data_IF_867470644698
#
_entry.id   IF_867470644698
#
_cell.length_a   1.000
_cell.length_b   1.000
_cell.length_c   1.000
_cell.angle_alpha   90.00
_cell.angle_beta   90.00
_cell.angle_gamma   90.00
#
_symmetry.space_group_name_H-M   'P 1'
#
loop_
_entity.id
_entity.type
_entity.pdbx_description
1 polymer ?
#
# COMPACT_ATOMS: atom_id res chain seq x y z
N UNK A 1 -1.16 38.38 7.59
CA UNK A 1 -1.24 39.46 6.76
C UNK A 1 -0.90 38.43 5.36
N UNK A 2 -1.28 38.68 3.74
CA UNK A 2 -1.01 38.92 3.04
C UNK A 2 -0.65 37.51 2.43
N UNK A 3 -0.93 36.14 1.68
CA UNK A 3 -1.35 36.67 0.09
C UNK A 3 -1.08 37.19 -0.90
N UNK A 4 -0.78 36.49 -2.09
CA UNK A 4 0.11 36.98 -3.20
C UNK A 4 1.19 35.82 -3.46
N UNK A 5 1.18 35.29 -4.99
CA UNK A 5 0.64 35.81 -6.44
C UNK A 5 0.38 34.66 -7.11
N UNK A 6 -0.72 34.54 -8.55
CA UNK A 6 -0.83 33.51 -9.74
C UNK A 6 0.49 34.05 -10.30
N UNK A 7 1.09 33.31 -11.02
CA UNK A 7 1.44 33.39 -12.52
C UNK A 7 0.33 33.32 -13.28
N UNK A 8 0.25 34.82 -14.01
CA UNK A 8 -0.02 34.56 -14.81
C UNK A 8 0.70 34.80 -16.29
N UNK A 9 0.47 34.97 -17.25
CA UNK A 9 1.05 34.46 -18.63
C UNK A 9 0.52 34.91 -20.12
N UNK A 10 0.43 36.33 -20.09
CA UNK A 10 -0.04 36.69 -21.33
C UNK A 10 1.08 36.54 -22.17
N UNK A 11 0.97 36.88 -23.58
CA UNK A 11 -0.08 37.70 -24.36
C UNK A 11 -0.11 37.88 -25.83
N UNK A 12 -1.35 37.67 -26.28
CA UNK A 12 -1.20 38.54 -27.57
C UNK A 12 -2.38 38.23 -28.49
N UNK A 13 -3.63 39.53 -28.36
CA UNK A 13 -3.70 40.35 -29.38
C UNK A 13 -3.48 39.63 -30.72
N UNK A 14 -4.35 40.21 -31.77
CA UNK A 14 -5.53 41.45 -31.67
C UNK A 14 -6.11 41.71 -32.73
N UNK A 15 -6.92 42.80 -32.69
CA UNK A 15 -8.12 43.13 -34.00
C UNK A 15 -8.96 42.15 -34.53
N UNK A 16 -10.48 42.51 -35.42
CA UNK A 16 -10.43 44.31 -35.13
C UNK A 16 -12.12 44.28 -35.43
N UNK A 17 -12.43 45.30 -34.91
CA UNK A 17 -14.20 45.88 -34.65
C UNK A 17 -14.21 46.93 -36.33
N UNK A 18 -15.73 46.85 -35.67
CA UNK A 18 -16.71 48.35 -37.16
C UNK A 18 -17.25 47.30 -38.51
N UNK A 19 -18.57 47.50 -38.94
CA UNK A 19 -19.44 48.76 -38.13
C UNK A 19 -19.81 49.42 -39.57
N UNK A 20 -20.28 49.41 -40.62
CA UNK A 20 -21.13 50.75 -41.64
C UNK A 20 -22.04 49.84 -42.20
N UNK A 21 -22.65 50.18 -43.19
CA UNK A 21 -24.18 51.40 -42.51
C UNK A 21 -25.50 50.97 -43.23
N UNK A 22 -26.44 51.24 -42.49
CA UNK A 22 -27.63 51.57 -43.79
C UNK A 22 -27.80 52.75 -44.31
N UNK A 23 -28.51 53.02 -45.62
CA UNK A 23 -30.01 53.80 -46.05
C UNK A 23 -30.64 53.80 -46.28
N UNK A 24 -32.05 54.25 -45.86
CA UNK A 24 -33.46 53.81 -46.22
C UNK A 24 -33.86 54.75 -47.59
N UNK A 25 -34.45 54.20 -48.10
CA UNK A 25 -35.65 54.07 -48.43
C UNK A 25 -36.11 55.50 -50.35
N UNK A 26 -37.10 54.32 -50.84
CA UNK A 26 -38.45 54.95 -51.71
C UNK A 26 -38.60 54.04 -52.50
N UNK A 27 -40.05 53.93 -51.85
CA UNK A 27 -41.19 53.02 -53.57
C UNK A 27 -41.37 54.20 -54.29
N UNK A 28 -42.91 53.98 -55.08
CA UNK A 28 -42.59 52.75 -56.18
C UNK A 28 -43.88 53.36 -57.36
N UNK A 29 -43.28 52.71 -58.44
CA UNK A 29 -44.78 52.63 -59.66
C UNK A 29 -44.22 50.95 -60.62
N UNK A 30 -45.83 50.63 -60.93
CA UNK A 30 -45.69 49.68 -61.79
C UNK A 30 -45.58 49.04 -62.92
N UNK A 31 -45.64 48.46 -63.64
CA UNK A 31 -46.36 47.84 -64.55
C UNK A 31 -46.52 46.11 -64.92
N UNK A 32 -47.82 45.47 -65.15
CA UNK A 32 -47.83 44.19 -65.01
C UNK A 32 -47.63 43.68 -66.62
N UNK A 33 -48.25 42.03 -66.85
CA UNK A 33 -47.70 41.08 -66.81
C UNK A 33 -47.77 40.18 -68.22
N UNK A 34 -46.68 39.10 -67.83
CA UNK A 34 -46.55 37.79 -68.76
C UNK A 34 -45.86 36.97 -68.11
N UNK A 35 -46.45 35.78 -67.61
CA UNK A 35 -46.54 34.42 -68.83
C UNK A 35 -45.15 33.70 -68.17
N UNK A 36 -45.47 32.81 -67.40
CA UNK A 36 -45.95 31.04 -67.62
C UNK A 36 -44.10 30.56 -68.18
N UNK A 37 -43.51 29.74 -66.89
CA UNK A 37 -43.31 28.27 -67.49
C UNK A 37 -42.72 27.86 -66.21
N UNK A 38 -43.65 26.72 -65.61
CA UNK A 38 -43.55 25.87 -64.56
C UNK A 38 -42.02 25.22 -64.84
N UNK A 39 -40.77 24.70 -64.23
CA UNK A 39 -40.04 23.63 -64.10
C UNK A 39 -39.92 23.38 -62.22
N UNK A 40 -40.69 22.60 -61.48
CA UNK A 40 -39.92 22.60 -60.46
C UNK A 40 -38.39 21.68 -60.38
N UNK A 41 -37.35 22.32 -59.30
CA UNK A 41 -36.54 21.55 -59.31
C UNK A 41 -36.36 20.65 -58.72
N UNK A 42 -35.96 19.35 -59.51
CA UNK A 42 -36.48 17.79 -58.44
C UNK A 42 -34.78 17.43 -57.86
N UNK A 43 -34.97 18.28 -56.33
CA UNK A 43 -34.35 18.35 -55.47
C UNK A 43 -34.59 17.34 -54.18
N UNK A 44 -35.13 16.32 -54.36
CA UNK A 44 -35.68 15.18 -53.76
C UNK A 44 -34.13 14.33 -53.20
N UNK A 45 -33.53 14.23 -52.54
CA UNK A 45 -32.79 13.27 -53.17
C UNK A 45 -31.30 13.75 -51.96
N UNK A 46 -31.10 14.72 -50.89
CA UNK A 46 -30.30 15.07 -50.28
C UNK A 46 -29.96 14.90 -48.41
N UNK A 47 -31.77 15.10 -48.08
CA UNK A 47 -32.03 15.51 -46.87
C UNK A 47 -31.77 13.82 -45.96
N UNK A 48 -32.47 13.27 -46.26
CA UNK A 48 -32.91 11.81 -46.06
C UNK A 48 -31.67 11.04 -45.94
N UNK A 49 -30.47 11.11 -46.82
CA UNK A 49 -28.63 10.76 -46.16
C UNK A 49 -27.86 11.75 -45.13
N UNK A 50 -27.97 13.27 -44.79
CA UNK A 50 -27.78 13.43 -44.19
C UNK A 50 -28.18 13.15 -42.59
N UNK A 51 -29.85 12.96 -42.10
CA UNK A 51 -30.26 12.16 -41.16
C UNK A 51 -30.00 11.05 -40.92
N UNK A 52 -29.73 9.93 -42.21
CA UNK A 52 -29.21 8.61 -41.73
C UNK A 52 -27.59 8.40 -41.24
N UNK A 53 -27.14 9.57 -41.94
CA UNK A 53 -25.29 9.64 -41.71
C UNK A 53 -25.24 10.33 -40.10
N UNK A 54 -26.16 11.05 -40.01
CA UNK A 54 -26.04 11.09 -38.34
C UNK A 54 -26.29 10.69 -37.78
N UNK A 55 -27.56 9.96 -37.54
CA UNK A 55 -27.86 8.73 -37.09
C UNK A 55 -27.02 7.78 -36.91
N UNK A 56 -26.09 7.49 -37.46
CA UNK A 56 -25.06 6.02 -37.75
C UNK A 56 -23.98 6.44 -36.75
N UNK A 57 -23.95 8.13 -37.36
CA UNK A 57 -22.20 8.93 -36.07
C UNK A 57 -22.93 8.94 -34.61
N UNK A 58 -24.15 9.47 -34.62
CA UNK A 58 -24.85 9.14 -32.87
C UNK A 58 -23.98 7.88 -32.15
N UNK A 59 -25.04 6.77 -32.80
CA UNK A 59 -24.64 5.63 -32.84
C UNK A 59 -23.48 4.66 -32.28
N UNK A 60 -22.27 5.56 -33.36
CA UNK A 60 -21.10 5.01 -32.62
C UNK A 60 -20.13 5.96 -32.14
N UNK A 61 -20.75 6.91 -31.58
CA UNK A 61 -20.27 8.09 -30.44
C UNK A 61 -20.58 7.01 -29.36
N UNK A 62 -22.26 7.34 -28.87
CA UNK A 62 -22.40 6.07 -27.94
C UNK A 62 -22.14 4.56 -27.69
N UNK A 63 -21.99 4.36 -28.88
CA UNK A 63 -20.66 2.81 -28.71
C UNK A 63 -19.59 3.04 -27.88
N UNK A 64 -18.90 4.09 -28.60
CA UNK A 64 -17.58 4.61 -27.77
C UNK A 64 -17.61 5.00 -27.02
N UNK A 65 -18.43 5.50 -26.20
CA UNK A 65 -18.87 6.18 -25.01
C UNK A 65 -18.89 5.06 -24.46
N UNK A 66 -19.96 4.06 -24.33
CA UNK A 66 -20.07 2.60 -23.35
C UNK A 66 -18.96 1.96 -23.36
N UNK A 67 -17.85 1.87 -24.50
CA UNK A 67 -16.71 0.94 -24.30
C UNK A 67 -15.93 1.65 -23.27
N UNK A 68 -15.28 3.62 -23.42
CA UNK A 68 -14.68 4.32 -22.56
C UNK A 68 -14.90 4.16 -20.99
N UNK A 69 -16.60 4.04 -20.85
CA UNK A 69 -17.24 3.77 -19.77
C UNK A 69 -16.19 2.45 -19.41
N UNK A 70 -17.02 0.98 -19.69
CA UNK A 70 -16.38 -0.31 -19.15
C UNK A 70 -15.19 0.09 -19.61
N UNK A 71 -14.26 0.75 -20.11
CA UNK A 71 -12.52 0.23 -19.60
C UNK A 71 -12.22 1.22 -18.62
N UNK A 72 -12.90 2.73 -18.52
CA UNK A 72 -12.67 2.95 -17.08
C UNK A 72 -12.86 2.43 -15.58
N UNK A 73 -13.94 1.83 -16.22
CA UNK A 73 -14.34 0.90 -14.42
C UNK A 73 -13.28 0.02 -14.30
N UNK A 74 -13.26 -0.75 -15.62
CA UNK A 74 -11.86 -1.85 -15.31
C UNK A 74 -10.77 -1.55 -15.03
N UNK A 75 -10.39 -0.04 -15.82
CA UNK A 75 -8.83 0.60 -15.01
C UNK A 75 -9.05 1.22 -13.10
N UNK A 76 -10.28 1.31 -12.89
CA UNK A 76 -10.61 1.69 -11.52
C UNK A 76 -10.57 0.65 -10.83
N UNK A 77 -11.03 -0.32 -11.52
CA UNK A 77 -11.13 -1.80 -10.45
C UNK A 77 -9.48 -1.92 -10.01
N UNK A 78 -8.95 -2.26 -10.96
CA UNK A 78 -7.61 -2.56 -11.58
C UNK A 78 -6.66 -1.87 -10.22
N UNK A 79 -6.70 -0.70 -10.41
CA UNK A 79 -5.84 0.53 -9.18
C UNK A 79 -6.70 0.31 -8.04
N UNK A 80 -7.51 0.54 -7.72
CA UNK A 80 -8.01 -0.21 -6.46
C UNK A 80 -7.18 -1.37 -6.11
N UNK A 81 -7.30 -2.02 -7.00
CA UNK A 81 -6.85 -3.50 -6.57
C UNK A 81 -5.20 -3.82 -6.03
N UNK A 82 -4.88 -3.06 -7.29
CA UNK A 82 -3.35 -2.42 -6.82
C UNK A 82 -2.74 -1.54 -5.62
N UNK A 83 -3.32 -0.41 -5.00
CA UNK A 83 -3.53 0.10 -3.97
C UNK A 83 -3.33 -0.87 -3.04
N UNK A 84 -4.57 -1.55 -2.59
CA UNK A 84 -4.90 -2.64 -2.20
C UNK A 84 -3.18 -3.91 -1.45
N UNK A 85 -2.83 -4.13 -2.55
CA UNK A 85 -1.75 -4.75 -3.02
C UNK A 85 -0.48 -4.32 -2.27
N UNK A 86 -0.35 -3.34 -2.26
CA UNK A 86 0.88 -2.15 -1.94
C UNK A 86 0.59 -2.38 0.16
N UNK A 87 -0.60 -1.50 -0.04
CA UNK A 87 -0.92 -1.43 1.02
C UNK A 87 -0.34 -3.01 2.16
N UNK A 88 -0.90 -4.15 1.86
CA UNK A 88 -0.68 -5.16 2.11
C UNK A 88 0.55 -5.71 2.27
N UNK A 89 1.54 -5.12 1.02
CA UNK A 89 3.16 -5.51 1.11
C UNK A 89 3.86 -4.68 1.78
N UNK A 90 3.53 -3.20 2.38
CA UNK A 90 4.04 -2.62 3.37
C UNK A 90 3.84 -2.87 4.66
N UNK A 91 2.31 -3.41 5.00
CA UNK A 91 2.18 -4.19 6.35
C UNK A 91 2.75 -5.06 6.30
N UNK A 92 3.17 -6.20 5.41
CA UNK A 92 3.38 -7.56 5.59
C UNK A 92 5.02 -7.59 5.92
N UNK A 93 5.66 -6.19 5.36
CA UNK A 93 7.76 -5.91 5.47
C UNK A 93 6.96 -5.11 7.11
N UNK A 94 6.48 -4.66 7.22
CA UNK A 94 6.67 -3.60 8.58
C UNK A 94 6.09 -4.74 9.70
N UNK A 95 5.53 -6.23 9.53
CA UNK A 95 5.29 -6.99 10.28
C UNK A 95 6.45 -8.15 10.34
N UNK A 96 7.17 -8.21 9.44
CA UNK A 96 8.08 -9.11 9.29
C UNK A 96 9.25 -8.30 10.21
N UNK A 97 9.72 -6.99 9.99
CA UNK A 97 10.38 -5.88 10.74
C UNK A 97 10.42 -6.27 11.92
N UNK A 98 9.13 -6.34 12.50
CA UNK A 98 8.80 -5.95 13.50
C UNK A 98 9.26 -7.75 14.22
N UNK A 99 8.90 -8.65 13.49
CA UNK A 99 8.99 -10.21 14.30
C UNK A 99 10.56 -10.11 14.35
N UNK A 100 11.52 -9.28 13.29
CA UNK A 100 12.84 -9.99 13.10
C UNK A 100 13.42 -9.17 14.37
N UNK A 101 13.16 -7.33 14.47
CA UNK A 101 13.59 -7.10 15.72
C UNK A 101 13.01 -7.64 17.17
N UNK A 102 12.15 -8.39 17.41
CA UNK A 102 11.24 -8.90 18.37
C UNK A 102 12.22 -10.30 18.45
N UNK A 103 12.85 -10.54 17.72
CA UNK A 103 13.08 -11.96 18.32
C UNK A 103 14.84 -11.65 18.35
N UNK A 104 15.46 -10.37 17.64
CA UNK A 104 16.98 -10.35 17.79
C UNK A 104 17.19 -9.99 19.83
N UNK A 105 15.97 -8.85 20.19
CA UNK A 105 15.63 -8.07 21.91
C UNK A 105 15.67 -9.39 22.32
N UNK A 106 14.76 -10.18 21.85
CA UNK A 106 14.43 -11.37 22.95
C UNK A 106 15.12 -12.70 22.93
N UNK A 107 15.77 -13.08 21.91
CA UNK A 107 16.40 -14.02 21.97
C UNK A 107 18.07 -14.26 21.83
N UNK A 108 18.79 -13.31 20.90
CA UNK A 108 19.87 -12.74 20.89
C UNK A 108 20.67 -11.83 21.95
N UNK A 109 19.82 -10.64 21.86
CA UNK A 109 20.60 -9.61 23.03
C UNK A 109 20.85 -10.45 24.33
N UNK A 110 20.22 -10.96 25.11
CA UNK A 110 20.41 -11.80 26.46
C UNK A 110 21.17 -12.92 26.32
N UNK A 111 21.86 -13.13 25.34
CA UNK A 111 22.80 -14.00 25.63
C UNK A 111 24.24 -13.29 25.75
N UNK A 112 24.19 -12.14 23.94
CA UNK A 112 25.33 -11.72 24.41
C UNK A 112 25.31 -10.47 25.38
N UNK A 113 24.30 -9.73 26.16
CA UNK A 113 24.75 -9.08 27.26
C UNK A 113 25.08 -10.27 28.48
N UNK A 114 24.80 -11.42 28.37
CA UNK A 114 25.22 -12.38 29.44
C UNK A 114 26.59 -12.73 29.01
N UNK A 115 26.76 -12.90 27.68
CA UNK A 115 28.13 -13.48 27.18
C UNK A 115 29.65 -12.27 27.97
N UNK A 116 29.32 -11.09 27.31
CA UNK A 116 30.10 -10.00 27.93
C UNK A 116 30.06 -10.11 29.81
N UNK A 117 29.06 -10.29 30.54
CA UNK A 117 29.42 -10.38 31.78
C UNK A 117 29.96 -11.66 32.33
N UNK A 118 30.69 -12.30 31.31
CA UNK A 118 31.67 -13.63 32.00
C UNK A 118 32.98 -13.14 31.39
N UNK A 119 33.95 -14.17 32.34
CA UNK A 119 35.35 -13.81 31.64
C UNK A 119 35.83 -14.51 30.53
N UNK A 120 35.99 -13.37 29.55
CA UNK A 120 36.43 -13.66 28.06
C UNK A 120 37.56 -13.31 28.40
N UNK A 121 38.74 -13.84 27.34
CA UNK A 121 40.01 -13.27 26.87
C UNK A 121 39.78 -12.27 25.81
N UNK A 122 40.71 -11.48 25.55
CA UNK A 122 40.56 -10.38 24.93
C UNK A 122 40.08 -10.46 23.12
N UNK A 123 41.09 -11.64 22.78
CA UNK A 123 40.12 -11.91 21.34
C UNK A 123 38.70 -12.32 21.29
N UNK A 124 38.19 -13.16 22.48
CA UNK A 124 36.59 -13.50 22.47
C UNK A 124 35.96 -11.68 22.97
N UNK A 125 36.46 -10.91 23.34
CA UNK A 125 36.04 -9.75 23.79
C UNK A 125 35.73 -9.28 22.55
N UNK A 126 36.71 -9.20 21.65
CA UNK A 126 36.49 -8.47 19.97
C UNK A 126 35.72 -9.19 19.40
N UNK A 127 36.06 -10.67 19.25
CA UNK A 127 34.85 -11.41 18.88
C UNK A 127 33.27 -11.15 19.02
N UNK A 128 33.41 -10.76 20.08
CA UNK A 128 31.75 -10.70 20.44
C UNK A 128 31.18 -8.73 20.62
N UNK A 129 32.35 -8.05 19.98
CA UNK A 129 31.51 -6.62 19.96
C UNK A 129 31.72 -6.61 18.50
N UNK A 130 32.64 -7.58 17.38
CA UNK A 130 32.04 -7.65 16.45
C UNK A 130 30.55 -8.16 16.19
N UNK A 131 30.42 -9.29 16.32
CA UNK A 131 28.88 -10.05 16.75
C UNK A 131 27.84 -8.80 16.82
N UNK A 132 27.88 -8.29 17.98
CA UNK A 132 27.14 -6.75 18.58
C UNK A 132 27.05 -6.21 17.36
N UNK A 133 28.32 -5.82 16.89
CA UNK A 133 28.16 -4.46 15.60
C UNK A 133 27.52 -5.00 14.18
N UNK A 134 27.71 -6.04 14.18
CA UNK A 134 27.32 -6.56 12.66
C UNK A 134 25.65 -7.16 13.05
N UNK A 135 25.24 -7.35 14.18
CA UNK A 135 23.99 -7.35 14.72
C UNK A 135 22.83 -6.07 14.56
N UNK A 136 23.74 -4.98 15.21
CA UNK A 136 22.99 -3.65 15.57
C UNK A 136 23.22 -3.13 13.86
N UNK A 137 24.03 -3.58 13.00
CA UNK A 137 23.94 -2.76 11.43
C UNK A 137 22.79 -4.00 10.87
N UNK A 138 22.63 -4.89 11.15
CA UNK A 138 21.77 -5.81 10.49
C UNK A 138 20.35 -4.98 11.01
N UNK A 139 20.06 -5.12 11.75
CA UNK A 139 18.59 -4.75 13.17
C UNK A 139 18.68 -2.87 12.77
N UNK A 140 19.27 -2.32 12.28
CA UNK A 140 19.12 -1.00 11.54
C UNK A 140 18.12 -0.58 10.28
N UNK A 141 18.55 -2.03 9.36
CA UNK A 141 17.98 -2.05 8.24
C UNK A 141 15.88 -2.38 8.48
N UNK A 142 15.77 -2.77 9.83
CA UNK A 142 14.52 -2.97 9.87
C UNK A 142 14.14 -2.43 11.33
N UNK A 143 14.67 -1.43 11.82
CA UNK A 143 14.34 -0.01 12.90
C UNK A 143 12.97 0.70 12.06
N UNK A 144 12.52 0.54 11.56
CA UNK A 144 11.90 1.65 10.88
C UNK A 144 10.18 1.52 11.56
N UNK A 145 9.54 1.60 12.31
CA UNK A 145 8.42 2.08 13.13
C UNK A 145 8.27 0.64 14.22
N UNK A 146 8.57 0.95 15.70
CA UNK A 146 8.52 -0.06 16.43
C UNK A 146 7.46 0.32 17.50
N UNK A 147 6.28 -0.31 17.23
CA UNK A 147 5.33 -0.58 18.83
C UNK A 147 4.28 -2.06 18.50
N UNK A 148 4.44 -2.25 19.88
CA UNK A 148 3.09 -3.50 20.26
C UNK A 148 3.82 -4.33 19.51
N UNK A 149 3.87 -6.19 19.92
CA UNK A 149 2.60 -7.05 20.39
C UNK A 149 3.67 -8.00 20.98
N UNK A 150 3.36 -8.97 21.65
CA UNK A 150 4.06 -10.05 22.20
C UNK A 150 3.42 -10.43 23.35
N UNK A 151 1.59 -10.90 23.34
CA UNK A 151 0.81 -10.55 24.46
C UNK A 151 0.62 -11.67 25.06
N UNK A 152 1.17 -12.58 25.43
CA UNK A 152 1.12 -13.68 26.39
C UNK A 152 2.48 -13.90 27.39
N UNK A 153 3.41 -14.21 26.77
CA UNK A 153 4.44 -14.45 27.16
C UNK A 153 5.61 -13.25 28.07
N UNK A 154 5.90 -13.26 29.35
CA UNK A 154 7.15 -12.40 29.66
C UNK A 154 8.32 -12.65 29.24
N UNK A 155 9.07 -11.46 29.24
CA UNK A 155 10.20 -11.85 28.53
C UNK A 155 11.10 -13.02 29.31
N UNK A 156 11.13 -13.55 30.74
CA UNK A 156 11.89 -14.60 30.89
C UNK A 156 11.22 -16.24 30.68
N UNK A 157 9.82 -15.67 30.24
CA UNK A 157 9.51 -17.22 29.55
C UNK A 157 9.38 -17.20 28.08
N UNK A 158 9.53 -16.16 27.51
CA UNK A 158 9.82 -16.03 25.83
C UNK A 158 11.61 -16.74 25.88
N UNK A 159 12.19 -16.47 26.62
CA UNK A 159 13.84 -16.66 26.78
C UNK A 159 13.88 -18.56 26.83
N UNK A 160 13.14 -18.52 28.19
CA UNK A 160 13.01 -20.35 28.39
C UNK A 160 12.39 -21.12 27.15
N UNK A 161 10.97 -20.39 26.55
CA UNK A 161 10.28 -20.94 25.88
C UNK A 161 11.82 -21.31 24.46
N UNK A 162 12.32 -20.34 24.38
CA UNK A 162 12.87 -20.18 22.94
C UNK A 162 14.27 -21.61 23.51
N UNK A 163 15.03 -21.66 24.55
CA UNK A 163 16.07 -22.70 24.97
C UNK A 163 14.87 -24.07 24.94
N UNK A 164 13.53 -23.99 25.06
CA UNK A 164 12.70 -25.77 25.18
C UNK A 164 12.79 -25.66 23.59
N UNK A 165 12.47 -25.11 22.98
CA UNK A 165 12.19 -25.40 21.08
C UNK A 165 13.77 -25.62 20.34
N UNK A 166 14.74 -25.45 21.11
CA UNK A 166 16.07 -25.81 20.84
C UNK A 166 16.30 -26.88 21.89
N UNK A 167 15.37 -27.56 21.62
CA UNK A 167 15.48 -28.68 22.93
C UNK A 167 16.58 -28.93 23.95
N UNK A 168 16.54 -28.04 24.46
CA UNK A 168 17.83 -28.08 25.65
C UNK A 168 16.86 -28.63 27.47
N UNK A 169 17.71 -29.62 28.05
CA UNK A 169 17.00 -30.01 28.96
C UNK A 169 17.01 -29.17 30.46
N UNK A 170 16.05 -29.25 31.33
CA UNK A 170 15.93 -28.59 32.21
C UNK A 170 16.88 -28.11 33.25
N UNK A 171 17.65 -28.71 33.44
CA UNK A 171 18.81 -28.68 33.88
C UNK A 171 19.91 -27.64 33.02
N UNK A 172 20.08 -27.96 32.03
CA UNK A 172 20.56 -27.56 30.67
C UNK A 172 20.42 -25.72 30.81
N UNK A 173 18.98 -25.39 30.81
CA UNK A 173 18.96 -24.04 31.04
C UNK A 173 18.79 -23.21 32.06
N UNK A 174 18.84 -24.36 33.34
CA UNK A 174 19.17 -23.60 34.40
C UNK A 174 20.60 -23.27 34.55
N UNK A 175 21.82 -23.98 33.98
CA UNK A 175 23.07 -23.86 34.07
C UNK A 175 23.51 -22.23 32.60
N UNK A 176 22.50 -22.46 31.83
CA UNK A 176 22.73 -21.41 30.95
C UNK A 176 21.96 -20.25 31.36
N UNK A 177 21.10 -20.16 32.06
CA UNK A 177 20.31 -19.13 32.81
C UNK A 177 21.24 -18.73 34.20
N UNK A 178 21.60 -19.39 34.84
CA UNK A 178 22.38 -19.32 35.47
C UNK A 178 21.58 -19.51 36.92
N UNK A 179 20.21 -19.93 36.78
CA UNK A 179 18.97 -20.34 37.59
C UNK A 179 18.95 -21.61 38.05
N UNK A 180 18.56 -21.73 39.77
CA UNK A 180 18.01 -23.06 40.16
C UNK A 180 16.80 -23.64 38.71
N UNK A 181 17.67 -25.57 38.63
CA UNK A 181 16.47 -26.40 37.99
C UNK A 181 14.43 -26.10 38.71
N UNK A 182 14.76 -25.88 39.35
CA UNK A 182 13.53 -25.76 40.46
C UNK A 182 12.80 -24.40 39.64
N UNK A 183 13.63 -23.57 39.85
CA UNK A 183 13.37 -22.02 39.13
C UNK A 183 12.77 -22.07 37.71
N UNK A 184 13.29 -23.22 36.50
CA UNK A 184 13.18 -23.18 35.47
C UNK A 184 12.58 -24.35 35.58
N UNK A 185 11.93 -25.50 36.29
CA UNK A 185 10.49 -25.77 36.43
C UNK A 185 9.23 -24.84 36.49
N UNK A 186 9.39 -23.91 37.59
CA UNK A 186 8.14 -23.35 37.73
C UNK A 186 7.97 -21.97 36.10
N UNK A 187 8.95 -21.76 35.93
CA UNK A 187 8.69 -21.05 34.48
C UNK A 187 7.93 -22.37 33.39
N UNK A 188 8.35 -23.11 33.13
CA UNK A 188 7.83 -24.50 32.16
C UNK A 188 6.22 -24.59 32.63
N UNK A 189 5.73 -24.37 33.89
CA UNK A 189 4.36 -24.64 34.44
C UNK A 189 3.95 -23.00 33.27
N UNK A 190 4.30 -22.31 34.31
CA UNK A 190 3.75 -20.92 33.69
C UNK A 190 3.56 -20.80 32.17
N UNK A 191 4.53 -21.14 31.58
CA UNK A 191 4.22 -21.33 30.51
C UNK A 191 3.37 -22.54 29.51
N UNK A 192 3.31 -23.76 29.96
CA UNK A 192 2.10 -24.53 30.10
C UNK A 192 0.48 -24.22 30.08
N UNK A 193 0.69 -23.52 31.39
CA UNK A 193 -0.45 -22.63 31.47
C UNK A 193 -0.80 -21.53 31.23
N UNK A 194 -0.13 -20.65 30.31
CA UNK A 194 -0.29 -19.27 29.57
C UNK A 194 -0.80 -19.89 27.83
N UNK A 195 -0.15 -20.95 27.53
CA UNK A 195 -0.46 -21.73 26.29
C UNK A 195 -1.21 -22.54 26.22
N UNK A 196 -2.34 -22.49 27.47
CA UNK A 196 -3.28 -23.62 27.88
C UNK A 196 -3.02 -25.01 27.91
N UNK A 197 -2.02 -25.67 27.93
CA UNK A 197 -1.23 -27.21 27.97
C UNK A 197 -1.23 -27.55 29.07
N UNK A 198 -2.47 -27.17 30.03
CA UNK A 198 -2.08 -27.84 31.86
C UNK A 198 -2.38 -28.78 31.78
N UNK A 199 -3.79 -29.33 30.92
CA UNK A 199 -4.54 -30.39 30.82
C UNK A 199 -3.72 -31.41 30.09
N UNK A 200 -3.18 -31.10 29.27
CA UNK A 200 -2.98 -31.80 27.70
C UNK A 200 -1.76 -31.94 27.69
N UNK A 201 -1.60 -34.16 27.55
CA UNK A 201 -0.28 -34.98 27.86
C UNK A 201 0.73 -34.45 26.70
N UNK A 202 0.74 -33.42 25.87
CA UNK A 202 1.86 -33.05 24.60
C UNK A 202 3.52 -32.40 25.00
N UNK A 203 3.90 -33.33 24.41
CA UNK A 203 5.34 -32.36 24.92
C UNK A 203 5.61 -31.16 24.62
N UNK A 204 5.98 -30.15 25.54
CA UNK A 204 5.58 -28.80 25.08
C UNK A 204 6.88 -28.43 24.58
N UNK A 205 7.84 -28.95 24.08
CA UNK A 205 9.06 -29.03 22.69
C UNK A 205 8.56 -28.49 21.68
N UNK A 206 7.29 -29.53 21.10
CA UNK A 206 6.66 -30.16 20.31
C UNK A 206 5.40 -29.09 20.20
N UNK A 207 5.07 -28.65 20.27
CA UNK A 207 4.36 -27.15 20.41
C UNK A 207 4.93 -26.24 20.27
N UNK A 208 5.86 -25.87 21.19
CA UNK A 208 6.62 -24.52 20.57
C UNK A 208 7.46 -24.48 18.99
N UNK A 209 7.53 -26.09 18.45
CA UNK A 209 8.17 -25.91 16.93
C UNK A 209 7.12 -26.14 16.20
N UNK A 210 5.95 -25.85 16.52
CA UNK A 210 4.85 -25.83 15.83
C UNK A 210 4.02 -24.97 14.78
N UNK A 211 4.58 -23.71 15.97
CA UNK A 211 4.43 -22.04 15.90
C UNK A 211 5.70 -21.43 15.39
#
# INVERSE_FOLDING_TARGET
MKEREMRDCGRSSQESDMKTVMPDGRSPRPGSPAGLDDKPEQSAGTESRADQDGGQAAARVSELELRLGEQASELEELRAALKVLIRSRDEDRSDLERCVMANVDKLIEPFLSRLEKTRLNEQQQSLVGIIRKNLDELTVTFAGKCSARVDSLTPAEVQIANLIKLGKRTKEIAQILRLSPGTISIHRKNIRKKLELTHRKVNLQTVLSRE
#
